data_IF_214491814966
#
_entry.id   IF_214491814966
#
_cell.length_a   1.000
_cell.length_b   1.000
_cell.length_c   1.000
_cell.angle_alpha   90.00
_cell.angle_beta   90.00
_cell.angle_gamma   90.00
#
_symmetry.space_group_name_H-M   'P 1'
#
loop_
_entity.id
_entity.type
_entity.pdbx_description
1 polymer ?
#
# COMPACT_ATOMS: atom_id res chain seq x y z
N UNK A 1 -16.56 20.57 29.88
CA UNK A 1 -17.24 19.62 28.72
C UNK A 1 -16.86 19.23 27.45
N UNK A 2 -16.07 20.38 27.12
CA UNK A 2 -15.68 20.38 25.90
C UNK A 2 -14.27 19.98 25.54
N UNK A 3 -13.57 19.82 26.83
CA UNK A 3 -12.23 19.65 27.27
C UNK A 3 -11.94 18.14 27.37
N UNK A 4 -13.19 17.62 28.61
CA UNK A 4 -13.93 16.37 28.32
C UNK A 4 -13.72 15.48 27.06
N UNK A 5 -14.79 15.97 26.32
CA UNK A 5 -14.43 15.63 25.00
C UNK A 5 -13.39 15.49 24.08
N UNK A 6 -12.58 16.68 24.03
CA UNK A 6 -11.33 17.11 23.78
C UNK A 6 -10.34 15.87 23.76
N UNK A 7 -9.96 16.07 25.23
CA UNK A 7 -8.98 14.54 25.62
C UNK A 7 -9.84 13.20 25.52
N UNK A 8 -10.64 12.56 25.04
CA UNK A 8 -11.01 11.79 24.51
C UNK A 8 -11.19 11.24 23.11
N UNK A 9 -11.53 12.46 22.09
CA UNK A 9 -10.95 12.52 20.98
C UNK A 9 -9.17 12.75 20.88
N UNK A 10 -8.80 13.06 21.72
CA UNK A 10 -7.31 12.96 21.32
C UNK A 10 -6.41 11.94 21.68
N UNK A 11 -7.25 11.23 22.60
CA UNK A 11 -6.58 9.73 23.24
C UNK A 11 -7.28 8.78 21.93
N UNK A 12 -7.93 8.89 21.43
CA UNK A 12 -8.55 8.22 20.21
C UNK A 12 -7.96 8.15 19.10
N UNK A 13 -7.62 9.66 18.81
CA UNK A 13 -6.60 9.96 17.29
C UNK A 13 -5.12 9.25 17.81
N UNK A 14 -4.55 9.50 18.97
CA UNK A 14 -3.10 8.75 19.16
C UNK A 14 -2.84 7.31 18.78
N UNK A 15 -4.58 6.49 19.55
CA UNK A 15 -4.39 4.99 19.01
C UNK A 15 -4.70 4.63 18.07
N UNK A 16 -5.58 5.22 17.04
CA UNK A 16 -5.76 5.10 15.95
C UNK A 16 -4.57 5.76 15.09
N UNK A 17 -4.06 6.48 14.79
CA UNK A 17 -2.73 6.76 14.48
C UNK A 17 -1.63 5.63 14.84
N UNK A 18 -1.44 5.48 15.72
CA UNK A 18 -0.52 4.47 15.98
C UNK A 18 -0.38 3.20 15.72
N UNK A 19 -2.13 2.54 15.25
CA UNK A 19 -2.99 1.26 14.62
C UNK A 19 -2.24 1.69 12.95
N UNK A 20 -2.56 2.77 12.69
CA UNK A 20 -2.51 3.03 11.06
C UNK A 20 -0.94 3.07 10.78
N UNK A 21 -0.21 3.86 11.65
CA UNK A 21 1.21 3.83 11.46
C UNK A 21 1.62 2.34 11.57
N UNK A 22 1.23 1.51 11.93
CA UNK A 22 2.14 -0.29 12.39
C UNK A 22 1.24 -0.51 11.10
N UNK A 23 0.17 -0.38 10.83
CA UNK A 23 -0.47 -1.32 9.39
C UNK A 23 0.51 -1.04 8.13
N UNK A 24 0.98 0.92 8.34
CA UNK A 24 1.12 1.49 6.83
C UNK A 24 2.92 0.64 7.31
N UNK A 25 3.13 1.06 8.32
CA UNK A 25 4.83 0.15 7.99
C UNK A 25 4.51 -1.49 8.05
N UNK A 26 3.83 -1.85 8.13
CA UNK A 26 3.80 -3.49 7.48
C UNK A 26 3.44 -3.60 6.39
N UNK A 27 2.78 -3.31 5.71
CA UNK A 27 2.71 -2.66 4.10
C UNK A 27 3.93 -2.44 3.62
N UNK A 28 4.49 -0.98 3.83
CA UNK A 28 5.62 -1.22 3.08
C UNK A 28 6.66 -1.96 3.07
N UNK A 29 6.62 -2.64 4.40
CA UNK A 29 8.13 -3.56 4.91
C UNK A 29 7.80 -5.09 3.57
N UNK A 30 6.43 -5.23 3.76
CA UNK A 30 6.47 -6.19 2.83
C UNK A 30 5.80 -5.99 1.34
N UNK A 31 6.40 -4.76 0.89
CA UNK A 31 5.90 -4.08 -0.44
C UNK A 31 5.49 -4.46 -0.80
N UNK A 32 4.08 -4.40 -0.02
CA UNK A 32 2.60 -4.07 -0.44
C UNK A 32 2.16 -5.57 -0.84
N UNK A 33 2.22 -6.65 -0.15
CA UNK A 33 2.42 -8.21 -0.49
C UNK A 33 1.64 -8.54 1.03
N UNK A 34 1.67 -7.72 2.26
CA UNK A 34 0.87 -8.26 3.45
C UNK A 34 -0.47 -8.95 3.34
N UNK A 35 -0.78 -10.05 3.44
CA UNK A 35 -2.71 -9.76 3.79
C UNK A 35 -3.11 -9.04 4.54
N UNK A 36 -4.71 -9.32 4.59
CA UNK A 36 -5.18 -8.73 5.72
C UNK A 36 -5.02 -9.20 7.07
N UNK A 37 -5.10 -11.21 6.79
CA UNK A 37 -5.29 -11.70 8.10
C UNK A 37 -4.29 -12.12 8.57
N UNK A 38 -3.11 -11.52 8.38
CA UNK A 38 -1.51 -11.32 9.13
C UNK A 38 -1.45 -9.65 9.64
N UNK A 39 -2.20 -8.97 8.95
CA UNK A 39 -2.72 -7.66 9.73
C UNK A 39 -3.20 -7.58 11.02
N UNK A 40 -4.50 -8.52 11.17
CA UNK A 40 -5.37 -9.08 12.00
C UNK A 40 -4.89 -9.55 12.92
N UNK A 41 -3.53 -10.81 12.88
CA UNK A 41 -3.14 -11.58 13.50
C UNK A 41 -1.96 -10.86 14.50
N UNK A 42 -1.53 -10.06 13.97
CA UNK A 42 -0.51 -8.85 14.62
C UNK A 42 -0.96 -7.69 15.57
N UNK A 43 -2.10 -7.16 15.04
CA UNK A 43 -2.95 -6.06 15.32
C UNK A 43 -4.00 -6.36 16.66
N UNK A 44 -4.61 -7.92 16.83
CA UNK A 44 -5.48 -8.35 17.36
C UNK A 44 -7.00 -7.73 16.94
N UNK A 45 -6.74 -6.48 15.91
CA UNK A 45 -8.62 -6.15 15.52
C UNK A 45 -8.56 -6.78 14.30
N UNK A 46 -9.78 -6.67 13.89
CA UNK A 46 -10.79 -7.21 12.91
C UNK A 46 -10.14 -6.29 11.19
N UNK A 47 -10.64 -7.28 10.29
CA UNK A 47 -9.59 -6.70 9.26
C UNK A 47 -10.84 -5.47 8.64
N UNK A 48 -12.17 -5.67 9.12
CA UNK A 48 -13.21 -4.68 8.88
C UNK A 48 -12.39 -3.38 9.69
N UNK A 49 -12.15 -3.14 11.22
CA UNK A 49 -11.89 -2.19 11.84
C UNK A 49 -11.09 -1.53 11.37
N UNK A 50 -10.02 -2.05 10.74
CA UNK A 50 -8.83 -1.60 10.35
C UNK A 50 -8.52 -1.59 8.86
N UNK A 51 -9.63 -1.60 7.90
CA UNK A 51 -9.76 -1.21 6.88
C UNK A 51 -10.42 0.04 6.91
N UNK A 52 -11.73 0.28 8.15
CA UNK A 52 -11.74 1.30 8.32
C UNK A 52 -11.34 2.88 8.79
N UNK A 53 -10.43 2.26 9.74
CA UNK A 53 -9.55 3.11 10.62
C UNK A 53 -8.35 3.71 9.26
N UNK A 54 -8.29 2.84 8.49
CA UNK A 54 -7.03 3.42 7.74
C UNK A 54 -7.69 4.17 6.64
N UNK A 55 -9.36 3.72 5.81
CA UNK A 55 -10.17 4.67 5.04
C UNK A 55 -10.27 6.21 5.93
N UNK A 56 -10.50 5.98 7.11
CA UNK A 56 -10.71 7.11 7.17
C UNK A 56 -9.60 8.29 7.51
N UNK A 57 -8.59 7.40 8.02
CA UNK A 57 -7.14 8.46 8.64
C UNK A 57 -6.41 8.93 6.92
N UNK A 58 -6.16 7.71 6.19
CA UNK A 58 -5.45 8.14 4.74
C UNK A 58 -6.22 8.53 3.46
N UNK A 59 -7.83 8.05 4.17
CA UNK A 59 -8.27 8.62 2.50
C UNK A 59 -8.75 7.72 1.47
N UNK A 60 -7.77 6.57 1.45
CA UNK A 60 -7.36 5.18 0.71
C UNK A 60 -7.87 3.64 1.16
N UNK A 61 -8.25 2.69 0.55
CA UNK A 61 -8.04 1.77 1.25
C UNK A 61 -6.99 0.83 1.38
N UNK A 62 -6.81 -0.06 2.25
CA UNK A 62 -5.76 -0.61 2.63
C UNK A 62 -4.95 -1.73 1.20
N UNK A 63 -6.15 -1.65 0.20
CA UNK A 63 -6.06 -2.51 -1.06
C UNK A 63 -5.11 -1.58 -1.87
N UNK A 64 -5.97 -0.27 -1.82
CA UNK A 64 -5.71 1.05 -3.13
C UNK A 64 -3.95 0.88 -2.31
N UNK A 65 -3.61 1.27 -0.87
CA UNK A 65 -1.84 1.52 -0.51
C UNK A 65 -1.38 0.66 -0.69
N UNK A 66 -1.57 -1.07 -0.94
CA UNK A 66 -0.89 -1.94 -1.17
C UNK A 66 -0.71 -1.90 -3.02
N UNK A 67 -1.64 -1.41 -3.70
CA UNK A 67 -1.28 -1.12 -5.20
C UNK A 67 -0.05 -0.33 -5.29
N UNK A 68 -0.33 0.85 -4.70
CA UNK A 68 0.72 2.00 -4.86
C UNK A 68 1.93 1.88 -4.22
N UNK A 69 2.14 0.96 -3.56
CA UNK A 69 3.40 0.56 -2.47
C UNK A 69 4.16 -0.21 -3.88
N UNK A 70 3.52 -1.46 -4.29
CA UNK A 70 3.98 -2.33 -5.18
C UNK A 70 4.15 -1.91 -6.63
N UNK A 71 3.46 -0.54 -7.03
CA UNK A 71 4.03 0.72 -8.40
C UNK A 71 5.20 0.97 -7.67
N UNK A 72 5.74 1.39 -6.57
CA UNK A 72 6.37 2.01 -6.42
C UNK A 72 7.98 1.18 -6.24
N UNK A 73 7.92 0.12 -5.73
CA UNK A 73 8.84 -1.03 -5.48
C UNK A 73 9.61 -1.38 -6.76
N UNK A 74 7.99 -1.63 -8.11
CA UNK A 74 8.26 -1.56 -9.48
C UNK A 74 8.91 -0.90 -10.33
N UNK A 75 8.70 0.82 -9.91
CA UNK A 75 10.00 1.67 -10.68
C UNK A 75 10.85 1.71 -9.94
N UNK A 76 11.00 1.09 -8.80
CA UNK A 76 12.12 1.11 -8.02
C UNK A 76 13.58 0.03 -8.77
N UNK A 77 12.75 -1.06 -8.74
CA UNK A 77 13.04 -2.15 -9.14
C UNK A 77 13.53 -2.12 -10.27
N UNK A 78 13.22 -1.39 -11.51
CA UNK A 78 13.62 -1.08 -12.66
C UNK A 78 14.44 -0.27 -13.12
N UNK A 79 14.64 0.81 -12.09
CA UNK A 79 15.50 1.84 -12.00
C UNK A 79 16.85 1.14 -11.42
N UNK A 80 16.88 0.13 -10.36
CA UNK A 80 18.04 -0.36 -10.10
C UNK A 80 18.77 -1.12 -11.12
N UNK A 81 18.12 -1.97 -12.26
CA UNK A 81 18.44 -2.75 -12.76
C UNK A 81 18.94 -2.43 -14.13
N UNK A 82 18.49 -1.40 -14.19
CA UNK A 82 18.87 -0.07 -15.31
C UNK A 82 18.13 -0.46 -16.69
N UNK A 83 16.86 -0.85 -16.42
CA UNK A 83 16.07 -1.37 -17.90
C UNK A 83 16.01 -3.00 -18.00
N UNK A 84 17.16 -3.33 -17.66
CA UNK A 84 17.68 -4.89 -17.72
C UNK A 84 16.81 -5.71 -16.81
N UNK A 85 15.30 -5.96 -17.67
CA UNK A 85 14.65 -6.76 -16.93
C UNK A 85 13.38 -6.70 -17.76
N UNK A 86 12.75 -8.02 -17.99
CA UNK A 86 11.42 -8.04 -19.04
C UNK A 86 10.47 -7.76 -17.94
N UNK A 87 9.61 -7.62 -18.45
CA UNK A 87 7.83 -6.88 -17.76
C UNK A 87 7.81 -7.87 -17.27
N UNK A 88 7.55 -9.53 -17.53
CA UNK A 88 7.35 -10.79 -17.04
C UNK A 88 8.31 -10.75 -15.62
N UNK A 89 9.30 -10.74 -15.57
CA UNK A 89 10.41 -10.69 -14.57
C UNK A 89 9.57 -9.56 -13.41
N UNK A 90 9.20 -8.49 -14.13
CA UNK A 90 9.37 -7.30 -13.07
C UNK A 90 7.92 -7.60 -12.46
N UNK A 91 6.84 -7.48 -13.15
CA UNK A 91 5.82 -8.15 -12.24
C UNK A 91 6.04 -9.21 -10.66
N UNK A 92 6.78 -10.38 -11.60
CA UNK A 92 7.01 -11.47 -10.55
C UNK A 92 7.97 -10.41 -9.39
N UNK A 93 8.42 -9.73 -9.53
CA UNK A 93 9.71 -9.41 -8.88
C UNK A 93 9.23 -8.30 -7.78
N UNK A 94 8.04 -7.99 -8.25
CA UNK A 94 6.75 -6.57 -7.74
C UNK A 94 6.14 -7.05 -6.88
N UNK A 95 5.92 -8.36 -7.07
CA UNK A 95 4.52 -8.87 -5.92
C UNK A 95 3.31 -8.65 -6.30
N UNK A 96 3.21 -8.91 -8.05
CA UNK A 96 2.15 -9.13 -9.06
C UNK A 96 2.26 -10.29 -9.01
N UNK A 97 0.74 -10.58 -9.58
CA UNK A 97 0.54 -12.37 -9.27
C UNK A 97 0.97 -12.67 -11.33
N UNK A 98 1.23 -11.90 -11.89
CA UNK A 98 1.57 -12.03 -13.06
C UNK A 98 1.70 -10.60 -13.97
N UNK A 99 2.33 -10.44 -15.73
CA UNK A 99 1.90 -9.19 -16.37
C UNK A 99 0.75 -8.65 -16.05
N UNK A 100 -0.12 -9.43 -16.91
CA UNK A 100 -1.59 -8.99 -16.74
C UNK A 100 -2.40 -7.82 -15.58
N UNK A 101 -2.01 -8.72 -14.19
CA UNK A 101 -2.09 -8.04 -13.20
C UNK A 101 -1.49 -6.67 -12.93
N UNK A 102 -0.32 -6.94 -13.22
CA UNK A 102 0.35 -5.55 -13.06
C UNK A 102 0.18 -4.35 -14.14
N UNK A 103 -0.23 -4.94 -15.22
CA UNK A 103 -1.03 -3.99 -16.39
C UNK A 103 -1.83 -3.60 -15.85
N UNK A 104 -2.60 -4.06 -15.18
CA UNK A 104 -4.40 -3.72 -14.92
C UNK A 104 -3.88 -2.29 -13.22
N UNK A 105 -3.18 -2.67 -12.59
CA UNK A 105 -2.74 -2.06 -11.46
C UNK A 105 -2.36 -0.79 -11.82
N UNK A 106 -1.57 -0.34 -12.93
CA UNK A 106 -0.83 0.17 -13.40
C UNK A 106 -1.61 1.16 -13.89
N UNK A 107 -2.55 0.90 -14.60
CA UNK A 107 -3.55 1.59 -15.61
C UNK A 107 -4.54 2.43 -14.83
N UNK A 108 -4.90 1.49 -13.87
CA UNK A 108 -5.91 1.92 -12.16
C UNK A 108 -5.25 3.09 -11.86
N UNK A 109 -4.14 3.08 -11.71
CA UNK A 109 -3.45 4.08 -10.78
C UNK A 109 -2.78 5.69 -11.55
N UNK A 110 -2.55 5.18 -12.94
CA UNK A 110 -1.33 6.24 -13.58
C UNK A 110 -2.39 6.53 -14.54
N UNK A 111 -3.52 5.57 -15.32
CA UNK A 111 -4.12 5.91 -16.41
C UNK A 111 -3.20 5.24 -17.88
N UNK A 112 -1.77 4.71 -17.11
CA UNK A 112 -0.70 4.19 -18.50
C UNK A 112 -0.39 2.81 -18.04
N UNK A 113 -0.08 2.26 -19.23
CA UNK A 113 0.37 1.10 -19.18
C UNK A 113 2.16 0.84 -18.15
N UNK A 114 2.76 0.28 -17.07
CA UNK A 114 3.74 0.45 -17.23
C UNK A 114 5.21 0.59 -18.07
N UNK A 115 5.18 0.23 -19.48
CA UNK A 115 6.10 0.02 -20.31
C UNK A 115 5.98 1.64 -20.35
N UNK A 116 4.71 1.99 -20.62
CA UNK A 116 5.23 4.35 -20.73
C UNK A 116 5.44 4.99 -19.76
N UNK A 117 5.22 4.49 -18.44
CA UNK A 117 5.31 5.01 -17.34
C UNK A 117 6.97 4.94 -17.04
N UNK A 118 7.62 3.67 -17.87
CA UNK A 118 9.12 3.65 -17.40
C UNK A 118 9.94 4.41 -17.83
N UNK A 119 9.59 4.04 -19.41
CA UNK A 119 9.86 5.26 -20.59
C UNK A 119 9.97 6.69 -19.96
N UNK A 120 8.73 7.18 -19.65
CA UNK A 120 8.62 8.82 -18.78
C UNK A 120 9.31 9.30 -17.81
N UNK A 121 10.53 8.12 -16.93
CA UNK A 121 11.03 7.98 -15.69
C UNK A 121 12.26 7.62 -16.29
N UNK A 122 12.57 7.28 -16.74
CA UNK A 122 14.17 6.92 -17.49
C UNK A 122 15.18 8.03 -18.60
#
# INVERSE_FOLDING_TARGET
LRLVGSEMCIRDSYKTNNIVNFVVREIINSQGCIAIKELEDKTGYTGRYLRKMVKDLLGISIKQFCEVIKFQWMCNYYKLRQGDVTLSDLALQSGYYDQSHMNLSCKKLTGELPKKIINMYS
#
